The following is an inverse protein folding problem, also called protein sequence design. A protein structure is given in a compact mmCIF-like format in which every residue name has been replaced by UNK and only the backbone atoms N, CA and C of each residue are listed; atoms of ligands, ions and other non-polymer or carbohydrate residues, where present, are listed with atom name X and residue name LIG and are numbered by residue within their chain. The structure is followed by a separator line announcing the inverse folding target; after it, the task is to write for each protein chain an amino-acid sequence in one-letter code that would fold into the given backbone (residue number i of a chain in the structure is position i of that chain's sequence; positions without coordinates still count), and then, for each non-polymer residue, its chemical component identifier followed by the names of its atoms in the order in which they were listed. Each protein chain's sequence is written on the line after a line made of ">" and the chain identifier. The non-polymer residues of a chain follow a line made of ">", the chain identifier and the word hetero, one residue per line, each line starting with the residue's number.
data_IF_473695105142
#
_entry.id   IF_473695105142
#
_cell.length_a   1.000
_cell.length_b   1.000
_cell.length_c   1.000
_cell.angle_alpha   90.00
_cell.angle_beta   90.00
_cell.angle_gamma   90.00
#
_symmetry.space_group_name_H-M   'P 1'
#
loop_
_entity.id
_entity.type
_entity.pdbx_description
1 polymer ?
#
# COMPACT_ATOMS: atom_id res chain seq x y z
N UNK A 1 -1.38 3.38 2.95
CA UNK A 1 -0.48 2.79 1.73
C UNK A 1 -0.10 4.07 0.90
N UNK A 2 -0.71 4.64 0.14
CA UNK A 2 -0.37 6.13 -0.53
C UNK A 2 0.18 6.99 0.34
N UNK A 3 0.00 7.48 1.10
CA UNK A 3 0.49 8.12 1.91
C UNK A 3 2.16 8.10 2.29
N UNK A 4 2.68 6.90 2.20
CA UNK A 4 3.88 6.49 1.88
C UNK A 4 4.90 7.33 0.59
N UNK A 5 4.36 6.79 -0.17
CA UNK A 5 4.34 7.64 -1.51
C UNK A 5 4.31 9.39 -1.99
N UNK A 6 3.74 9.55 -1.15
CA UNK A 6 3.12 11.33 -0.78
C UNK A 6 4.21 11.96 -0.39
N UNK A 7 4.97 11.07 0.82
CA UNK A 7 5.55 11.28 1.57
C UNK A 7 7.31 11.52 1.16
N UNK A 8 7.17 9.64 0.91
CA UNK A 8 8.72 9.72 0.43
C UNK A 8 9.14 9.68 -0.67
N UNK A 9 8.64 9.61 -2.05
CA UNK A 9 8.55 9.72 -3.21
C UNK A 9 7.67 11.31 -3.78
N UNK A 10 7.04 11.52 -3.82
CA UNK A 10 6.39 12.72 -4.02
C UNK A 10 6.62 14.26 -3.38
N UNK A 11 7.37 13.76 -1.86
CA UNK A 11 8.06 15.28 -1.30
C UNK A 11 7.13 15.84 -0.79
N UNK A 12 5.90 15.22 -0.48
CA UNK A 12 4.64 15.89 0.11
C UNK A 12 4.91 16.37 1.70
N UNK A 13 4.68 17.47 1.71
CA UNK A 13 4.45 17.87 3.53
C UNK A 13 3.13 17.10 4.04
N UNK A 14 3.17 16.90 5.45
CA UNK A 14 2.43 16.21 6.28
C UNK A 14 0.84 17.26 5.74
N UNK A 15 1.08 18.34 5.67
CA UNK A 15 -0.54 18.30 5.25
C UNK A 15 -1.17 18.68 3.72
N UNK A 16 -0.26 18.99 3.02
CA UNK A 16 -0.51 18.57 1.74
C UNK A 16 -1.03 17.07 1.51
N UNK A 17 -0.23 15.79 2.01
CA UNK A 17 -0.99 14.53 1.97
C UNK A 17 -2.21 14.08 2.53
N UNK A 18 -2.16 15.21 3.50
CA UNK A 18 -3.87 15.45 4.10
C UNK A 18 -4.86 15.97 3.15
N UNK A 19 -4.40 17.30 2.61
CA UNK A 19 -5.41 17.19 1.35
C UNK A 19 -5.85 16.53 0.62
N UNK A 20 -4.52 15.96 -0.21
CA UNK A 20 -5.19 15.39 -0.97
C UNK A 20 -5.78 13.75 -0.91
N UNK A 21 -5.42 12.92 0.46
CA UNK A 21 -6.26 12.17 0.89
C UNK A 21 -7.72 12.38 0.93
N UNK A 22 -8.06 13.91 1.46
CA UNK A 22 -9.53 14.14 1.91
C UNK A 22 -10.23 14.33 0.92
N UNK A 23 -9.73 14.48 -0.67
CA UNK A 23 -10.36 14.88 -1.97
C UNK A 23 -10.38 13.55 -2.47
N UNK A 24 -9.55 12.49 -2.12
CA UNK A 24 -9.82 11.12 -2.57
C UNK A 24 -10.98 10.74 -1.88
N UNK A 25 -11.39 10.37 -0.56
CA UNK A 25 -11.97 10.36 0.11
C UNK A 25 -13.34 11.12 -0.06
N UNK A 26 -13.42 12.32 -0.50
CA UNK A 26 -14.95 12.62 -0.73
C UNK A 26 -15.01 12.31 -2.40
N UNK A 27 -14.37 11.91 -3.28
CA UNK A 27 -14.77 11.55 -4.35
C UNK A 27 -15.11 10.08 -4.50
N UNK A 28 -14.68 9.30 -3.77
CA UNK A 28 -14.87 7.39 -3.80
C UNK A 28 -16.35 7.57 -3.08
N UNK A 29 -16.77 6.33 -3.81
CA UNK A 29 -18.22 6.14 -3.31
C UNK A 29 -18.11 4.75 -2.81
N UNK A 30 -18.16 4.48 -1.59
CA UNK A 30 -17.87 3.54 -0.96
C UNK A 30 -19.53 2.33 -0.58
N UNK A 31 -20.08 2.70 -1.62
CA UNK A 31 -21.79 2.42 -1.39
C UNK A 31 -21.92 1.07 -1.96
N UNK A 32 -22.88 -0.20 -1.21
CA UNK A 32 -22.77 -1.51 -2.06
C UNK A 32 -24.23 -1.78 -3.15
N UNK A 33 -24.43 -0.40 -3.63
CA UNK A 33 -25.65 -0.43 -4.61
C UNK A 33 -24.91 -0.72 -6.70
N UNK A 34 -23.71 -0.21 -6.25
CA UNK A 34 -22.99 -0.34 -7.48
C UNK A 34 -22.40 -1.42 -8.55
N UNK A 35 -22.12 -2.56 -7.57
CA UNK A 35 -21.38 -3.60 -8.30
C UNK A 35 -20.30 -3.65 -8.64
N UNK A 36 -20.21 -4.41 -10.03
CA UNK A 36 -18.73 -3.73 -10.57
C UNK A 36 -18.67 -2.49 -11.35
N UNK A 37 -19.72 -1.57 -11.56
CA UNK A 37 -19.57 -0.79 -12.19
C UNK A 37 -19.58 0.97 -10.82
N UNK A 38 -19.64 0.48 -9.83
CA UNK A 38 -18.79 1.25 -8.79
C UNK A 38 -17.76 1.06 -8.74
N UNK A 39 -17.15 -0.28 -8.71
CA UNK A 39 -15.81 -0.57 -8.58
C UNK A 39 -14.55 -0.15 -9.72
N UNK A 40 -15.37 0.15 -11.01
CA UNK A 40 -14.88 0.51 -11.86
C UNK A 40 -14.94 2.32 -12.17
N UNK A 41 -15.63 2.79 -11.41
CA UNK A 41 -15.78 4.50 -11.10
C UNK A 41 -14.62 4.67 -10.20
N UNK A 42 -14.37 3.84 -9.15
CA UNK A 42 -13.53 4.30 -7.59
C UNK A 42 -12.29 4.14 -8.54
N UNK A 43 -12.17 3.02 -9.53
CA UNK A 43 -10.64 2.89 -10.07
C UNK A 43 -10.64 4.01 -11.17
N UNK A 44 -11.43 4.45 -11.67
CA UNK A 44 -10.95 5.18 -12.88
C UNK A 44 -10.78 6.50 -11.69
N UNK A 45 -11.79 6.93 -10.81
CA UNK A 45 -11.11 8.50 -10.38
C UNK A 45 -9.78 8.61 -9.20
N UNK A 46 -9.71 6.69 -8.47
CA UNK A 46 -8.43 6.58 -7.93
C UNK A 46 -7.15 6.87 -9.41
N UNK A 47 -7.43 6.63 -10.17
CA UNK A 47 -6.54 6.92 -11.71
C UNK A 47 -5.74 7.99 -11.92
N UNK A 48 -6.89 8.93 -12.02
CA UNK A 48 -7.26 10.16 -12.69
C UNK A 48 -6.31 11.14 -11.52
N UNK A 49 -6.82 10.67 -9.92
CA UNK A 49 -6.12 11.67 -9.18
C UNK A 49 -4.81 11.42 -9.22
N UNK A 50 -4.24 10.28 -9.15
CA UNK A 50 -2.80 9.85 -9.08
C UNK A 50 -2.19 10.44 -10.38
N UNK A 51 -2.57 10.37 -11.55
CA UNK A 51 -2.31 10.93 -12.82
C UNK A 51 -2.11 12.83 -12.14
N UNK A 52 -3.23 13.18 -12.10
CA UNK A 52 -3.29 14.62 -12.21
C UNK A 52 -2.09 15.14 -10.96
N UNK A 53 -2.05 14.14 -10.22
CA UNK A 53 -0.85 14.61 -8.83
C UNK A 53 0.29 14.49 -8.65
N UNK A 54 0.94 13.47 -9.73
CA UNK A 54 1.92 13.31 -10.49
C UNK A 54 2.46 13.94 -11.67
N UNK A 55 1.28 14.43 -12.13
CA UNK A 55 1.78 15.63 -13.52
C UNK A 55 1.77 17.16 -12.56
N UNK A 56 0.88 17.43 -11.47
CA UNK A 56 1.18 18.62 -10.84
C UNK A 56 2.43 18.94 -10.23
N UNK A 57 3.58 18.19 -9.94
CA UNK A 57 4.63 17.80 -9.94
C UNK A 57 5.42 17.82 -10.76
N UNK A 58 5.16 18.08 -12.11
CA UNK A 58 6.07 17.88 -13.24
C UNK A 58 6.47 16.31 -13.72
N UNK A 59 6.21 15.24 -12.93
CA UNK A 59 6.29 13.79 -13.42
C UNK A 59 5.28 12.76 -14.04
N UNK A 60 6.23 12.59 -15.14
CA UNK A 60 6.02 11.97 -16.26
C UNK A 60 4.84 10.73 -16.39
N UNK A 61 3.69 10.37 -16.48
CA UNK A 61 2.68 8.98 -16.39
C UNK A 61 3.09 7.88 -16.37
N UNK A 62 4.23 8.20 -17.15
CA UNK A 62 5.11 6.47 -18.02
C UNK A 62 6.47 6.30 -16.70
N UNK A 63 6.55 7.52 -15.97
CA UNK A 63 7.49 7.28 -14.47
C UNK A 63 7.34 5.71 -14.23
N UNK A 64 8.98 4.91 -13.89
CA UNK A 64 9.02 3.65 -13.47
C UNK A 64 8.82 4.08 -12.46
N UNK A 65 8.24 2.77 -11.37
CA UNK A 65 8.18 2.80 -10.18
C UNK A 65 10.18 2.90 -9.60
N UNK A 66 10.55 1.76 -10.25
CA UNK A 66 11.52 1.75 -10.02
C UNK A 66 12.89 3.22 -10.56
N UNK A 67 13.45 3.70 -9.73
CA UNK A 67 15.04 4.36 -10.17
C UNK A 67 15.84 4.16 -10.02
N UNK A 68 16.42 3.88 -11.31
CA UNK A 68 17.77 3.87 -11.51
C UNK A 68 19.11 4.61 -10.77
N UNK A 69 18.46 5.98 -11.01
CA UNK A 69 19.81 7.01 -10.24
C UNK A 69 18.78 7.41 -8.60
N UNK A 70 18.68 6.59 -8.42
CA UNK A 70 18.33 6.53 -6.69
C UNK A 70 19.10 7.39 -5.75
N UNK A 71 19.73 8.20 -5.52
CA UNK A 71 20.75 8.95 -4.55
C UNK A 71 20.34 8.66 -2.93
N UNK A 72 21.51 8.14 -2.65
CA UNK A 72 21.87 7.62 -1.10
C UNK A 72 20.79 8.42 -0.31
N UNK A 73 20.19 9.60 -0.39
CA UNK A 73 19.55 10.44 0.25
C UNK A 73 17.88 10.98 -0.31
N UNK A 74 17.06 9.83 -0.92
CA UNK A 74 15.95 9.93 -1.08
C UNK A 74 15.69 8.80 -0.50
N UNK A 75 14.34 9.31 0.36
CA UNK A 75 13.71 7.74 1.53
C UNK A 75 13.07 6.91 0.24
N UNK A 76 13.76 5.51 0.55
CA UNK A 76 13.53 4.33 0.08
C UNK A 76 12.02 3.67 0.09
N UNK A 77 10.90 3.75 -0.53
CA UNK A 77 9.58 3.48 -0.23
C UNK A 77 9.35 1.58 -1.32
N UNK A 78 8.81 1.13 -0.24
CA UNK A 78 7.91 -0.14 -0.83
C UNK A 78 6.35 -0.21 -0.93
N UNK A 79 5.48 -0.61 -1.79
CA UNK A 79 4.47 -0.97 -1.44
C UNK A 79 3.96 -2.58 -2.03
N UNK A 80 3.34 -3.22 -1.39
CA UNK A 80 3.01 -3.93 -1.48
C UNK A 80 1.31 -4.55 -2.21
N UNK A 81 1.29 -5.05 -3.20
CA UNK A 81 0.11 -5.89 -3.82
C UNK A 81 0.34 -7.53 -3.70
N UNK A 82 -0.81 -7.85 -4.30
CA UNK A 82 -0.94 -9.93 -4.45
C UNK A 82 -1.27 -9.80 -5.46
N UNK A 83 -0.58 -10.83 -6.69
CA UNK A 83 -1.31 -11.18 -7.87
C UNK A 83 -2.73 -12.35 -7.05
N UNK A 84 -3.81 -11.65 -8.40
CA UNK A 84 -4.79 -12.25 -8.09
C UNK A 84 -5.04 -13.97 -7.60
N UNK A 85 -3.97 -14.81 -8.66
CA UNK A 85 -3.72 -16.30 -8.52
C UNK A 85 -3.31 -16.33 -6.98
N UNK A 86 -2.81 -15.29 -6.29
CA UNK A 86 -2.04 -15.75 -5.23
C UNK A 86 -1.97 -14.86 -4.14
N UNK A 87 -2.75 -14.82 -3.35
CA UNK A 87 -2.93 -13.79 -1.84
C UNK A 87 -1.93 -13.52 -1.05
N UNK A 88 -1.54 -14.44 -0.87
CA UNK A 88 -0.69 -15.64 0.22
C UNK A 88 1.32 -14.88 -0.48
N UNK A 89 1.27 -14.72 -1.42
CA UNK A 89 2.54 -14.18 -2.25
C UNK A 89 2.68 -12.76 -2.56
N UNK A 90 3.22 -11.63 -1.54
CA UNK A 90 2.88 -10.16 -1.55
C UNK A 90 4.27 -10.19 -2.60
N UNK A 91 3.74 -9.39 -3.80
CA UNK A 91 4.83 -8.61 -5.04
C UNK A 91 5.14 -6.98 -4.07
N UNK A 92 6.31 -6.99 -4.19
CA UNK A 92 6.65 -5.72 -3.90
C UNK A 92 7.39 -4.63 -5.02
N UNK A 93 6.96 -3.56 -4.73
CA UNK A 93 6.85 -2.36 -6.01
C UNK A 93 7.96 -1.60 -5.25
N UNK A 94 9.08 -1.54 -5.84
CA UNK A 94 10.26 -0.53 -5.42
C UNK A 94 10.87 0.71 -5.70
N UNK A 95 10.76 1.89 -5.05
CA UNK A 95 11.50 3.11 -6.00
C UNK A 95 13.43 2.75 -5.89
N UNK A 96 13.28 1.85 -5.65
CA UNK A 96 15.05 1.64 -5.84
C UNK A 96 15.20 0.28 -6.05
N UNK A 97 16.76 0.01 -6.77
CA UNK A 97 16.72 -1.38 -7.30
C UNK A 97 16.99 -2.47 -5.99
N UNK A 98 16.05 -3.62 -6.13
CA UNK A 98 16.74 -4.79 -5.49
C UNK A 98 17.05 -5.84 -6.32
N UNK A 99 17.51 -7.17 -6.28
CA UNK A 99 17.71 -8.10 -6.85
C UNK A 99 16.46 -8.93 -7.14
N UNK A 100 16.11 -9.72 -8.10
CA UNK A 100 14.44 -10.41 -8.39
C UNK A 100 14.10 -9.79 -9.35
N UNK A 101 12.93 -10.34 -10.00
CA UNK A 101 12.03 -10.02 -10.91
C UNK A 101 11.22 -8.59 -10.31
N UNK A 102 11.72 -7.73 -11.21
CA UNK A 102 10.95 -6.35 -11.10
C UNK A 102 9.89 -6.18 -12.18
N UNK A 103 8.48 -6.18 -11.65
CA UNK A 103 7.58 -5.87 -13.00
C UNK A 103 7.87 -4.44 -13.36
N UNK A 104 7.99 -4.28 -14.73
CA UNK A 104 8.65 -2.57 -15.26
C UNK A 104 6.69 -2.16 -14.89
N UNK A 105 6.45 -1.51 -13.81
CA UNK A 105 5.21 -1.03 -13.09
C UNK A 105 5.95 0.49 -13.23
N UNK A 106 4.60 1.78 -13.66
CA UNK A 106 4.36 2.87 -13.78
C UNK A 106 4.12 3.31 -11.97
N UNK A 107 4.43 4.28 -11.78
CA UNK A 107 3.69 5.02 -10.57
C UNK A 107 2.64 4.70 -10.39
N UNK A 108 2.04 4.89 -11.23
CA UNK A 108 0.28 4.96 -10.90
C UNK A 108 -0.11 3.41 -10.99
N UNK A 109 0.14 3.20 -11.96
CA UNK A 109 -0.47 1.06 -11.79
C UNK A 109 0.54 0.39 -10.39
N UNK A 110 1.49 0.68 -9.67
CA UNK A 110 1.72 0.04 -8.60
C UNK A 110 0.57 0.92 -7.26
N UNK A 111 0.61 1.98 -7.58
CA UNK A 111 -0.13 2.63 -6.55
C UNK A 111 -1.69 2.20 -6.66
N UNK A 112 -2.40 1.52 -7.99
CA UNK A 112 -3.36 1.70 -8.28
C UNK A 112 -3.36 0.06 -7.73
N UNK A 113 -2.79 -0.91 -8.10
CA UNK A 113 -2.56 -2.38 -7.64
C UNK A 113 -2.47 -2.47 -6.03
N UNK A 114 -1.49 -1.44 -5.53
CA UNK A 114 -1.99 -1.34 -3.76
C UNK A 114 -2.72 -1.36 -3.28
N UNK A 115 -3.83 -0.35 -3.76
CA UNK A 115 -5.28 0.36 -3.40
C UNK A 115 -5.96 -0.23 -3.98
N UNK A 116 -6.23 -1.68 -4.92
CA UNK A 116 -7.04 -2.17 -5.55
C UNK A 116 -7.71 -3.61 -4.58
N UNK A 117 -8.29 -2.95 -3.23
CA UNK A 117 -9.42 -3.69 -2.92
C UNK A 117 -10.26 -4.07 -2.99
N UNK A 118 -10.63 -5.41 -3.44
CA UNK A 118 -11.49 -6.16 -4.26
C UNK A 118 -13.00 -5.92 -3.90
N UNK A 119 -13.47 -5.22 -2.90
CA UNK A 119 -15.24 -4.79 -2.50
C UNK A 119 -14.99 -3.39 -3.14
N UNK A 120 -14.01 -2.23 -3.50
CA UNK A 120 -13.97 -0.78 -3.79
C UNK A 120 -13.21 -0.89 -5.18
N UNK A 121 -12.81 -1.71 -5.85
CA UNK A 121 -11.59 -1.30 -6.98
C UNK A 121 -12.00 -2.38 -7.53
N UNK A 122 -11.29 -2.46 -8.72
CA UNK A 122 -10.69 -3.61 -9.97
C UNK A 122 -9.30 -3.63 -9.71
N UNK A 123 -8.79 -4.93 -10.21
CA UNK A 123 -7.65 -5.48 -10.02
C UNK A 123 -6.97 -4.91 -11.31
N UNK A 124 -6.01 -4.63 -10.68
CA UNK A 124 -5.01 -4.03 -12.20
C UNK A 124 -4.12 -5.06 -12.44
N UNK A 125 -4.23 -4.87 -14.02
CA UNK A 125 -3.07 -5.81 -14.94
C UNK A 125 -1.53 -5.06 -15.09
N UNK A 126 -0.61 -5.51 -15.06
CA UNK A 126 0.49 -4.77 -15.16
C UNK A 126 1.63 -5.62 -15.59
N UNK A 127 2.49 -5.20 -16.80
CA UNK A 127 3.18 -6.40 -17.79
C UNK A 127 2.90 -5.98 -18.62
N UNK A 128 3.59 -6.75 -20.19
CA UNK A 128 3.13 -6.71 -21.19
C UNK A 128 2.51 -7.57 -21.70
N UNK A 129 1.65 -7.38 -22.62
CA UNK A 129 0.76 -7.36 -23.18
C UNK A 129 0.00 -9.29 -23.04
N UNK A 130 1.17 -10.19 -23.06
CA UNK A 130 1.53 -11.89 -23.40
C UNK A 130 1.63 -12.04 -22.10
N UNK A 131 2.32 -11.29 -21.07
CA UNK A 131 2.67 -12.21 -19.48
C UNK A 131 2.04 -10.85 -18.68
N UNK A 132 0.57 -10.41 -18.50
CA UNK A 132 0.20 -9.66 -17.72
C UNK A 132 -0.03 -10.21 -16.20
N UNK A 133 0.19 -9.76 -15.10
CA UNK A 133 -0.34 -10.28 -13.81
C UNK A 133 -1.20 -9.38 -13.63
N UNK A 134 -2.53 -9.63 -13.18
CA UNK A 134 -3.40 -8.93 -12.38
C UNK A 134 -3.42 -8.80 -10.70
N UNK A 135 -2.95 -7.64 -10.32
CA UNK A 135 -2.97 -7.54 -9.33
C UNK A 135 -4.36 -6.86 -7.93
N UNK A 136 -3.99 -7.19 -6.73
CA UNK A 136 -5.14 -6.87 -5.82
C UNK A 136 -4.42 -6.51 -4.53
N UNK A 137 -5.06 -5.08 -3.67
CA UNK A 137 -4.63 -5.05 -3.11
C UNK A 137 -4.57 -5.53 -1.75
N UNK A 138 -4.12 -5.83 -0.20
CA UNK A 138 -4.73 -6.63 0.46
C UNK A 138 -3.89 -8.02 1.05
N UNK A 139 -2.53 -7.87 0.11
CA UNK A 139 -1.95 -8.77 0.44
C UNK A 139 -2.02 -9.73 1.67
N UNK A 140 -2.17 -10.71 2.01
CA UNK A 140 -2.16 -11.29 3.22
C UNK A 140 -0.63 -11.71 3.93
N UNK A 141 -0.41 -11.06 5.06
CA UNK A 141 1.06 -11.21 5.92
C UNK A 141 1.68 -9.55 5.47
N UNK A 142 0.50 -8.52 4.91
CA UNK A 142 1.43 -7.43 4.19
C UNK A 142 0.37 -6.42 4.12
N UNK A 143 -0.58 -6.61 5.16
CA UNK A 143 -1.25 -5.35 5.17
C UNK A 143 -0.86 -4.33 6.12
N UNK A 144 0.02 -4.79 7.42
CA UNK A 144 1.16 -4.59 8.02
C UNK A 144 2.43 -4.87 7.33
N UNK A 145 3.18 -3.78 7.15
CA UNK A 145 4.18 -4.11 5.95
C UNK A 145 5.69 -4.68 7.11
N UNK A 146 5.47 -4.38 8.27
CA UNK A 146 6.84 -3.94 9.01
C UNK A 146 7.51 -5.50 8.78
N UNK A 147 7.24 -6.12 9.31
CA UNK A 147 8.41 -7.48 8.88
C UNK A 147 8.91 -7.41 7.65
N UNK A 148 7.88 -7.41 6.25
CA UNK A 148 8.67 -7.36 5.03
C UNK A 148 9.62 -5.96 4.91
N UNK A 149 9.22 -4.62 5.78
CA UNK A 149 9.94 -3.80 5.52
C UNK A 149 11.30 -3.89 6.40
N UNK A 150 11.61 -5.32 7.49
CA UNK A 150 12.99 -5.45 7.70
C UNK A 150 13.33 -6.16 7.23
N UNK A 151 12.97 -7.17 6.59
CA UNK A 151 13.61 -7.70 5.40
C UNK A 151 14.18 -6.84 4.32
N UNK A 152 13.34 -6.07 3.71
CA UNK A 152 14.03 -5.50 2.74
C UNK A 152 15.18 -4.13 3.17
N UNK A 153 15.22 -3.50 4.78
CA UNK A 153 16.18 -2.78 5.27
C UNK A 153 17.47 -3.76 5.30
N UNK A 154 17.26 -5.23 5.98
CA UNK A 154 18.37 -5.95 5.89
C UNK A 154 18.91 -6.23 4.34
N UNK A 155 18.23 -6.45 2.93
CA UNK A 155 18.31 -6.48 1.92
C UNK A 155 19.54 -5.40 1.24
N UNK A 156 18.81 -3.88 1.70
CA UNK A 156 19.56 -2.89 1.21
C UNK A 156 20.60 -2.38 1.84
N UNK A 157 20.59 -2.40 3.25
CA UNK A 157 21.55 -2.05 4.56
C UNK A 157 22.96 -3.11 4.76
N UNK A 158 22.48 -3.68 4.47
CA UNK A 158 22.75 -5.45 4.91
C UNK A 158 22.60 -5.58 6.45
N UNK A 159 22.81 -6.99 6.75
CA UNK A 159 21.81 -7.52 8.05
C UNK A 159 22.52 -7.40 9.32
N UNK A 160 23.84 -6.95 9.16
CA UNK A 160 24.82 -6.51 10.23
C UNK A 160 24.44 -4.78 10.86
N UNK A 161 23.86 -3.99 9.81
CA UNK A 161 23.26 -2.90 10.32
C UNK A 161 22.17 -2.63 11.46
N UNK A 162 22.44 -1.99 12.41
CA UNK A 162 20.77 -1.75 13.59
C UNK A 162 19.83 -0.90 13.19
N UNK A 163 18.85 -0.97 13.26
CA UNK A 163 17.62 -0.03 13.11
C UNK A 163 17.78 0.81 14.40
N UNK A 164 17.45 1.87 14.57
CA UNK A 164 17.87 2.70 15.19
C UNK A 164 16.15 3.40 16.06
N UNK A 165 15.67 2.89 15.03
CA UNK A 165 14.18 3.32 15.48
C UNK A 165 13.16 2.64 14.29
N UNK A 166 11.87 1.58 14.76
CA UNK A 166 10.44 1.64 14.07
C UNK A 166 9.47 2.57 14.19
N UNK A 167 9.01 2.69 13.30
CA UNK A 167 7.80 3.58 13.44
C UNK A 167 6.09 2.76 12.47
N UNK A 168 5.85 2.27 13.21
CA UNK A 168 4.31 1.60 12.69
C UNK A 168 3.17 2.61 12.46
N UNK A 169 2.16 2.96 11.95
CA UNK A 169 1.07 3.51 12.21
C UNK A 169 -0.07 2.99 10.92
N UNK A 170 -1.07 2.74 12.24
CA UNK A 170 -1.80 2.32 12.10
C UNK A 170 -2.79 3.27 11.55
N UNK A 171 -4.11 2.71 11.03
CA UNK A 171 -5.43 3.98 10.82
C UNK A 171 -6.89 3.39 11.71
N UNK A 172 -6.14 2.74 12.70
CA UNK A 172 -7.49 2.58 13.62
C UNK A 172 -7.94 1.23 13.17
N UNK A 173 -8.59 0.93 14.45
CA UNK A 173 -9.34 -0.38 14.09
C UNK A 173 -10.62 0.30 14.26
N UNK A 174 -11.61 0.06 12.75
CA UNK A 174 -12.69 0.31 13.38
C UNK A 174 -13.56 -0.17 14.22
N UNK A 175 -14.77 0.00 14.97
CA UNK A 175 -15.20 -0.23 15.97
C UNK A 175 -16.30 -1.66 15.51
N UNK A 176 -15.48 -2.75 14.93
CA UNK A 176 -16.88 -3.54 14.31
C UNK A 176 -16.35 -4.92 14.73
N UNK A 177 -16.34 -4.90 16.28
CA UNK A 177 -16.11 -5.76 17.17
C UNK A 177 -17.19 -5.18 17.91
N UNK A 178 -18.15 -3.86 18.03
CA UNK A 178 -19.20 -3.55 18.91
C UNK A 178 -20.15 -4.88 18.43
N UNK A 179 -21.10 -6.17 19.16
CA UNK A 179 -22.36 -6.56 18.64
C UNK A 179 -23.20 -5.63 18.62
N UNK A 180 -23.82 -5.23 17.21
CA UNK A 180 -24.56 -4.02 17.30
C UNK A 180 -24.92 -3.00 16.12
N UNK A 181 -24.21 -3.25 14.72
CA UNK A 181 -24.49 -2.83 13.37
C UNK A 181 -24.95 -4.01 12.17
N UNK A 182 -26.03 -4.08 12.07
CA UNK A 182 -26.42 -4.55 10.90
C UNK A 182 -26.46 -3.81 9.88
N UNK A 183 -25.77 -3.88 8.76
CA UNK A 183 -25.95 -3.98 7.68
C UNK A 183 -24.74 -4.27 6.89
N UNK A 184 -24.04 -5.63 6.16
CA UNK A 184 -23.46 -5.77 5.14
C UNK A 184 -22.53 -6.87 5.37
N UNK A 185 -22.71 -8.11 5.00
CA UNK A 185 -21.46 -8.92 5.48
C UNK A 185 -20.77 -8.79 4.60
N UNK A 186 -20.22 -9.37 3.29
CA UNK A 186 -19.06 -8.75 2.92
C UNK A 186 -18.37 -8.02 3.07
N UNK A 187 -18.86 -6.48 2.74
CA UNK A 187 -18.06 -5.88 2.83
C UNK A 187 -16.71 -5.35 4.03
N UNK A 188 -17.81 -5.83 5.07
CA UNK A 188 -17.19 -5.84 6.46
C UNK A 188 -16.32 -6.58 6.76
N UNK A 189 -16.62 -7.93 6.15
CA UNK A 189 -15.55 -9.34 6.12
C UNK A 189 -13.89 -8.53 5.93
N UNK A 190 -13.91 -8.23 4.59
CA UNK A 190 -12.80 -7.88 4.14
C UNK A 190 -11.36 -6.73 4.52
N UNK A 191 -12.14 -5.88 5.06
CA UNK A 191 -11.48 -4.82 5.67
C UNK A 191 -11.52 -5.74 7.44
N UNK A 192 -12.56 -6.19 8.10
CA UNK A 192 -11.89 -6.88 9.26
C UNK A 192 -10.81 -8.34 8.99
N UNK A 193 -10.64 -8.98 7.99
CA UNK A 193 -9.62 -9.78 7.49
C UNK A 193 -8.46 -8.86 7.86
N UNK A 194 -8.31 -7.88 6.69
CA UNK A 194 -7.02 -6.61 6.79
C UNK A 194 -6.82 -6.62 8.00
N UNK A 195 -7.58 -6.25 9.06
CA UNK A 195 -7.44 -5.48 9.97
C UNK A 195 -6.52 -6.29 10.66
N UNK A 196 -7.45 -8.02 11.09
CA UNK A 196 -6.79 -8.89 11.73
C UNK A 196 -5.27 -9.30 11.31
N UNK A 197 -4.79 -9.40 10.36
CA UNK A 197 -3.81 -9.43 9.67
C UNK A 197 -2.84 -8.08 10.22
N UNK A 198 -3.06 -7.20 10.13
CA UNK A 198 -2.47 -5.86 10.90
C UNK A 198 -1.95 -6.21 12.45
N UNK A 199 -2.72 -6.32 13.03
CA UNK A 199 -2.64 -6.82 14.15
C UNK A 199 -2.28 -8.00 14.98
N UNK A 200 -2.18 -9.20 13.84
CA UNK A 200 -1.62 -10.46 13.80
C UNK A 200 -0.10 -10.42 13.89
N UNK A 201 0.55 -9.23 12.68
CA UNK A 201 1.72 -8.99 12.24
C UNK A 201 2.26 -7.90 13.70
N UNK A 202 1.26 -7.25 13.84
CA UNK A 202 1.84 -5.93 14.53
C UNK A 202 1.88 -7.08 16.67
N UNK A 203 1.29 -7.88 16.45
CA UNK A 203 1.24 -8.37 18.29
C UNK A 203 3.03 -9.46 17.77
N UNK A 204 3.05 -9.64 16.90
CA UNK A 204 4.19 -10.63 16.89
C UNK A 204 5.60 -9.88 17.01
N UNK A 205 5.67 -8.72 16.47
CA UNK A 205 6.97 -8.05 16.36
C UNK A 205 7.09 -6.86 17.89
N UNK A 206 5.84 -7.00 18.56
CA UNK A 206 6.06 -6.34 19.83
C UNK A 206 6.25 -7.43 20.41
N UNK A 207 5.76 -8.89 20.89
CA UNK A 207 6.07 -9.96 21.21
C UNK A 207 8.02 -9.98 21.45
N UNK A 208 8.47 -10.20 20.11
CA UNK A 208 10.00 -10.26 19.83
C UNK A 208 10.81 -8.84 19.82
N UNK A 209 10.13 -7.74 20.09
CA UNK A 209 10.93 -6.49 20.46
C UNK A 209 10.13 -5.78 22.07
N UNK A 210 9.69 -6.91 22.69
CA UNK A 210 9.49 -6.49 24.16
C UNK A 210 10.05 -5.39 25.27
N UNK A 211 11.51 -5.66 24.65
CA UNK A 211 12.86 -5.54 25.72
C UNK A 211 13.45 -4.39 25.02
N UNK A 212 13.06 -3.79 23.57
CA UNK A 212 13.57 -3.00 22.79
C UNK A 212 12.81 -1.82 22.75
N UNK A 213 13.32 -0.37 22.91
CA UNK A 213 12.71 0.78 22.68
C UNK A 213 12.82 0.91 21.37
N UNK A 214 13.23 0.36 20.50
CA UNK A 214 13.11 0.22 19.07
C UNK A 214 11.86 0.50 18.32
N UNK A 215 10.46 -0.24 18.79
CA UNK A 215 9.42 -0.04 18.27
C UNK A 215 7.79 0.50 18.39
N UNK A 216 7.94 1.65 18.07
CA UNK A 216 6.71 2.51 18.62
C UNK A 216 5.50 2.09 17.16
N UNK A 217 4.45 1.61 18.00
CA UNK A 217 3.28 1.58 17.10
C UNK A 217 2.13 2.66 17.48
N UNK A 218 1.74 3.44 16.70
CA UNK A 218 0.58 4.31 16.64
C UNK A 218 -0.59 4.02 16.25
N UNK A 219 -1.54 3.60 16.88
CA UNK A 219 -2.88 3.49 16.13
C UNK A 219 -4.10 4.38 16.44
#
# INVERSE_FOLDING_TARGET
>A
RLVALMLGRLRMNVNQAIDELLVLTDLLSFGASDGDTGREKNSNILRELLENMLQARGIALDTKMTENNSSSRTPKVVLYAAATANITHPHAFRTYLARGSNLDATVVEALCATMAIQSYFLPVKIGPPKRQISFVGGAIGANNPIRLLLEEAGNVYGKNRRVAQILSLGCGIPHVLSVGSYNKPDLDRTLREMAADCETVANELSARLLNIDVYVRLN
#
